data_IF_813932625407
#
_entry.id   IF_813932625407
#
_cell.length_a   1.000
_cell.length_b   1.000
_cell.length_c   1.000
_cell.angle_alpha   90.00
_cell.angle_beta   90.00
_cell.angle_gamma   90.00
#
_symmetry.space_group_name_H-M   'P 1'
#
loop_
_entity.id
_entity.type
_entity.pdbx_description
1 polymer ?
#
# COMPACT_ATOMS: atom_id res chain seq x y z
N UNK A 1 -11.55 -11.60 -8.46
CA UNK A 1 -11.28 -12.53 -7.14
C UNK A 1 -11.44 -11.82 -6.03
N UNK A 2 -11.25 -10.56 -5.70
CA UNK A 2 -11.31 -9.78 -4.51
C UNK A 2 -12.22 -8.49 -4.09
N UNK A 3 -13.15 -9.01 -5.42
CA UNK A 3 -14.44 -8.10 -4.41
C UNK A 3 -14.72 -8.07 -3.72
N UNK A 4 -15.60 -6.71 -2.99
CA UNK A 4 -15.99 -6.57 -1.82
C UNK A 4 -14.70 -7.28 -0.59
N UNK A 5 -13.70 -7.38 -0.70
CA UNK A 5 -12.56 -7.39 0.34
C UNK A 5 -12.16 -6.36 0.75
N UNK A 6 -12.00 -6.00 1.94
CA UNK A 6 -11.28 -4.86 2.69
C UNK A 6 -10.10 -5.47 3.16
N UNK A 7 -9.07 -4.38 2.83
CA UNK A 7 -7.27 -5.26 3.48
C UNK A 7 -6.84 -3.75 4.17
N UNK A 8 -6.66 -3.99 5.43
CA UNK A 8 -5.53 -3.66 5.98
C UNK A 8 -4.05 -3.55 5.50
N UNK A 9 -3.43 -2.36 4.79
CA UNK A 9 -2.23 -2.74 4.63
C UNK A 9 -0.76 -2.08 5.65
N UNK A 10 -0.22 -2.73 6.34
CA UNK A 10 0.92 -2.04 7.33
C UNK A 10 2.16 -2.03 6.40
N UNK A 11 2.53 -0.90 6.27
CA UNK A 11 3.81 -0.82 5.19
C UNK A 11 5.07 -0.42 6.57
N UNK A 12 6.19 -1.33 6.11
CA UNK A 12 7.19 -1.10 7.79
C UNK A 12 8.34 -0.92 6.64
N UNK A 13 9.33 -0.79 7.60
CA UNK A 13 10.72 0.15 7.11
C UNK A 13 11.56 -0.92 6.39
N UNK A 14 11.65 -1.22 5.37
CA UNK A 14 12.41 -1.95 4.53
C UNK A 14 12.88 -1.87 3.15
N UNK A 15 13.68 -2.08 2.72
CA UNK A 15 14.24 -1.64 1.53
C UNK A 15 12.88 -1.94 0.52
N UNK A 16 12.55 -2.93 0.51
CA UNK A 16 11.38 -3.83 -0.10
C UNK A 16 9.65 -2.30 -0.01
N UNK A 17 9.79 -1.47 0.97
CA UNK A 17 8.42 -0.70 0.89
C UNK A 17 8.23 -0.08 -0.58
N UNK A 18 9.06 0.45 -1.20
CA UNK A 18 8.58 1.28 -2.47
C UNK A 18 7.65 0.09 -3.64
N UNK A 19 8.05 -1.17 -3.21
CA UNK A 19 6.78 -2.28 -4.07
C UNK A 19 5.62 -2.08 -3.83
N UNK A 20 5.50 -1.42 -1.93
CA UNK A 20 4.13 -1.08 -1.45
C UNK A 20 3.15 -0.36 -2.83
N UNK A 21 3.32 0.02 -3.22
CA UNK A 21 2.87 1.05 -4.12
C UNK A 21 2.56 0.09 -5.31
N UNK A 22 2.74 -1.08 -6.04
CA UNK A 22 3.01 -1.56 -7.14
C UNK A 22 1.74 -2.82 -6.50
N UNK A 23 2.10 -3.24 -5.32
CA UNK A 23 1.08 -4.22 -4.54
C UNK A 23 -0.14 -3.47 -4.37
N UNK A 24 -0.18 -2.34 -3.85
CA UNK A 24 -1.59 -1.76 -3.94
C UNK A 24 -2.18 -1.53 -5.15
N UNK A 25 -1.65 -1.21 -6.25
CA UNK A 25 -2.44 -1.18 -7.82
C UNK A 25 -3.22 -2.38 -7.65
N UNK A 26 -2.65 -3.70 -7.74
CA UNK A 26 -2.57 -4.81 -8.31
C UNK A 26 -3.92 -5.55 -7.23
N UNK A 27 -3.43 -4.75 -6.09
CA UNK A 27 -4.65 -5.34 -5.02
C UNK A 27 -6.36 -4.57 -5.79
N UNK A 28 -6.27 -3.49 -5.85
CA UNK A 28 -7.37 -2.18 -6.44
C UNK A 28 -7.97 -3.18 -7.87
N UNK A 29 -6.44 -3.26 -9.06
CA UNK A 29 -6.98 -3.95 -10.27
C UNK A 29 -7.72 -5.25 -9.96
N UNK A 30 -7.91 -6.18 -9.06
CA UNK A 30 -8.22 -7.12 -8.90
C UNK A 30 -9.82 -7.00 -7.73
N UNK A 31 -10.03 -6.00 -7.67
CA UNK A 31 -11.44 -5.57 -6.93
C UNK A 31 -11.47 -5.49 -5.30
N UNK A 32 -10.18 -5.52 -4.47
CA UNK A 32 -10.08 -5.13 -3.35
C UNK A 32 -10.16 -3.37 -2.89
N UNK A 33 -10.63 -3.22 -2.02
CA UNK A 33 -10.76 -1.95 -1.05
C UNK A 33 -9.19 -1.95 -0.56
N UNK A 34 -8.15 -1.20 -0.57
CA UNK A 34 -6.99 -0.87 0.03
C UNK A 34 -6.77 0.18 1.03
N UNK A 35 -6.72 -0.04 2.80
CA UNK A 35 -6.14 1.06 3.48
C UNK A 35 -4.87 0.81 3.78
N UNK A 36 -3.76 1.70 3.45
CA UNK A 36 -2.66 1.41 3.36
C UNK A 36 -2.07 2.60 5.12
N UNK A 37 -1.71 1.86 6.02
CA UNK A 37 -0.62 2.37 7.22
C UNK A 37 0.46 2.42 6.71
N UNK A 38 1.21 3.02 7.16
CA UNK A 38 2.91 3.04 7.13
C UNK A 38 3.33 3.44 8.29
N UNK A 39 4.64 2.97 8.89
CA UNK A 39 5.51 3.15 10.26
C UNK A 39 6.32 4.44 9.76
N UNK A 40 7.26 5.21 10.38
CA UNK A 40 7.76 6.14 10.05
C UNK A 40 9.00 5.71 9.07
N UNK A 41 9.48 4.62 10.05
CA UNK A 41 10.58 4.10 8.99
C UNK A 41 10.22 3.59 7.20
N UNK A 42 9.34 3.30 7.18
CA UNK A 42 8.67 3.54 6.23
C UNK A 42 9.03 4.26 5.12
N UNK A 43 8.54 5.60 5.74
CA UNK A 43 8.49 7.16 4.84
C UNK A 43 9.90 7.48 4.38
N UNK A 44 10.98 6.74 5.17
CA UNK A 44 12.44 6.88 4.21
C UNK A 44 12.93 6.09 3.00
N UNK A 45 11.73 5.31 2.81
CA UNK A 45 11.70 4.47 1.48
C UNK A 45 10.50 4.98 0.32
N UNK A 46 9.26 5.42 0.97
CA UNK A 46 8.44 5.53 0.17
C UNK A 46 7.56 6.74 0.97
N UNK A 47 7.05 7.78 0.15
CA UNK A 47 6.50 8.87 0.36
C UNK A 47 5.00 8.72 1.28
N UNK A 48 4.37 9.20 2.19
CA UNK A 48 2.76 9.53 2.50
C UNK A 48 2.44 9.87 1.25
N UNK A 49 2.54 11.05 0.13
CA UNK A 49 1.89 11.50 -0.71
C UNK A 49 1.57 10.60 -1.72
N UNK A 50 2.45 9.36 -1.84
CA UNK A 50 2.82 8.80 -3.18
C UNK A 50 1.70 7.28 -2.78
N UNK A 51 2.07 7.16 -1.78
CA UNK A 51 0.75 5.88 -0.80
C UNK A 51 -0.63 6.71 -0.97
N UNK A 52 -0.78 7.47 -0.83
CA UNK A 52 -2.20 8.17 -0.50
C UNK A 52 -2.81 8.71 -1.92
N UNK A 53 -2.06 8.68 -3.55
CA UNK A 53 -2.43 8.62 -4.41
C UNK A 53 -3.12 7.30 -4.81
N UNK A 54 -2.47 6.59 -4.31
CA UNK A 54 -3.10 4.89 -4.77
C UNK A 54 -4.30 4.43 -3.79
N UNK A 55 -4.66 5.39 -3.13
CA UNK A 55 -5.12 4.60 -1.91
C UNK A 55 -6.99 5.10 -2.78
#
# INVERSE_FOLDING_TARGET
MLENTRILLIIGGGIAAYKSLDLIRRLRERGASVTPVMTSAAAEFVTPMAVSALS
#
